data_IF_668552861279
#
_entry.id   IF_668552861279
#
_cell.length_a   1.000
_cell.length_b   1.000
_cell.length_c   1.000
_cell.angle_alpha   90.00
_cell.angle_beta   90.00
_cell.angle_gamma   90.00
#
_symmetry.space_group_name_H-M   'P 1'
#
loop_
_entity.id
_entity.type
_entity.pdbx_description
1 polymer ?
#
# COMPACT_ATOMS: atom_id res chain seq x y z
N UNK A 1 14.62 11.28 14.28
CA UNK A 1 14.85 11.97 15.23
C UNK A 1 16.45 12.29 15.71
N UNK A 2 16.94 13.75 15.99
CA UNK A 2 17.94 14.15 16.77
C UNK A 2 18.15 13.25 17.74
N UNK A 3 19.48 13.09 18.12
CA UNK A 3 19.86 12.06 19.56
C UNK A 3 19.27 12.82 21.09
N UNK A 4 19.39 13.89 20.90
CA UNK A 4 18.33 14.92 22.22
C UNK A 4 16.95 14.92 22.35
N UNK A 5 16.17 14.59 21.54
CA UNK A 5 14.97 14.70 21.34
C UNK A 5 14.26 13.35 20.75
N UNK A 6 15.10 11.98 20.83
CA UNK A 6 14.66 10.98 20.87
C UNK A 6 13.30 10.30 22.23
N UNK A 7 13.87 11.07 23.12
CA UNK A 7 12.89 10.55 24.05
C UNK A 7 11.72 11.15 24.31
N UNK A 8 11.48 12.41 23.20
CA UNK A 8 10.36 13.51 23.53
C UNK A 8 9.56 12.58 22.28
N UNK A 9 10.28 12.10 21.13
CA UNK A 9 9.68 11.88 19.58
C UNK A 9 10.16 10.58 19.42
N UNK A 10 9.99 9.27 19.69
CA UNK A 10 10.49 8.16 19.56
C UNK A 10 10.52 7.26 18.09
N UNK A 11 9.40 7.99 17.88
CA UNK A 11 9.18 7.84 16.25
C UNK A 11 9.50 9.01 14.97
N UNK A 12 9.61 9.07 14.04
CA UNK A 12 10.00 9.96 12.90
C UNK A 12 9.13 9.40 11.85
N UNK A 13 8.33 10.31 11.43
CA UNK A 13 7.42 10.75 10.37
C UNK A 13 8.54 11.56 9.23
N UNK A 14 8.93 10.86 8.14
CA UNK A 14 9.77 11.85 7.23
C UNK A 14 8.57 11.91 6.22
N UNK A 15 9.03 12.99 5.66
CA UNK A 15 8.26 13.05 4.03
C UNK A 15 8.58 11.89 2.83
N UNK A 16 7.78 11.70 2.07
CA UNK A 16 8.45 10.85 0.81
C UNK A 16 9.48 10.56 0.32
N UNK A 17 9.75 9.98 -0.23
CA UNK A 17 10.98 9.70 -0.89
C UNK A 17 11.51 8.35 -1.69
N UNK A 18 12.03 8.10 -2.95
CA UNK A 18 11.97 7.05 -3.34
C UNK A 18 13.35 5.78 -2.88
N UNK A 19 13.91 7.06 -2.29
CA UNK A 19 15.45 6.22 -1.60
C UNK A 19 14.93 5.75 -0.51
N UNK A 20 13.93 6.07 0.05
CA UNK A 20 13.29 5.61 1.65
C UNK A 20 11.97 4.92 1.71
N UNK A 21 11.84 4.80 0.58
CA UNK A 21 10.27 3.80 0.32
C UNK A 21 10.19 2.54 0.93
N UNK A 22 9.83 2.25 1.97
CA UNK A 22 9.13 1.14 2.54
C UNK A 22 9.23 0.01 1.65
N UNK A 23 9.80 -1.32 1.33
CA UNK A 23 9.72 -2.14 0.59
C UNK A 23 9.76 -3.75 1.10
N UNK A 24 9.45 -3.85 2.14
CA UNK A 24 9.75 -5.10 3.00
C UNK A 24 8.81 -6.07 2.86
N UNK A 25 8.65 -7.05 3.72
CA UNK A 25 7.30 -7.95 4.16
C UNK A 25 7.30 -7.99 4.97
N UNK A 26 5.75 -7.58 5.60
CA UNK A 26 5.23 -8.21 6.87
C UNK A 26 3.98 -8.58 7.09
N UNK A 27 3.93 -9.23 8.43
CA UNK A 27 2.41 -9.25 9.06
C UNK A 27 1.95 -8.44 9.17
N UNK A 28 0.16 -8.77 9.39
CA UNK A 28 -0.61 -7.74 9.78
C UNK A 28 -0.01 -7.10 11.05
N UNK A 29 -0.90 -5.41 10.90
CA UNK A 29 -0.32 -4.52 11.79
C UNK A 29 1.11 -4.05 11.34
N UNK A 30 2.12 -4.59 10.47
CA UNK A 30 2.72 -4.23 9.56
C UNK A 30 4.29 -4.39 11.11
N UNK A 31 3.82 -5.95 12.02
CA UNK A 31 4.71 -6.66 12.10
C UNK A 31 5.56 -7.36 11.60
N UNK A 32 7.26 -6.94 12.17
CA UNK A 32 8.08 -7.98 11.39
C UNK A 32 7.97 -9.35 11.36
N UNK A 33 8.36 -10.27 10.81
CA UNK A 33 8.58 -11.88 11.07
C UNK A 33 9.89 -12.28 12.13
N UNK A 34 9.69 -13.09 12.54
CA UNK A 34 10.05 -13.64 13.76
C UNK A 34 11.70 -13.54 13.11
N UNK A 35 11.94 -14.71 11.83
CA UNK A 35 12.90 -15.25 10.99
C UNK A 35 12.96 -15.22 9.37
N UNK A 36 14.28 -14.85 9.15
CA UNK A 36 14.22 -14.09 7.84
C UNK A 36 14.05 -15.28 6.75
N UNK A 37 13.81 -16.40 7.25
CA UNK A 37 13.48 -17.87 6.27
C UNK A 37 11.44 -17.36 5.91
N UNK A 38 11.03 -17.30 7.30
CA UNK A 38 9.94 -16.73 6.81
C UNK A 38 9.63 -15.60 6.20
N UNK A 39 10.01 -14.60 6.41
CA UNK A 39 10.19 -13.25 5.56
C UNK A 39 10.27 -13.80 4.37
N UNK A 40 11.01 -14.47 4.05
CA UNK A 40 11.59 -14.90 2.50
C UNK A 40 10.91 -15.65 2.26
N UNK A 41 9.69 -16.71 2.66
CA UNK A 41 8.83 -17.34 1.84
C UNK A 41 7.64 -16.30 2.15
N UNK A 42 7.23 -15.34 2.93
CA UNK A 42 6.10 -14.43 2.88
C UNK A 42 6.14 -13.35 1.29
N UNK A 43 7.74 -12.96 1.50
CA UNK A 43 7.99 -12.19 0.24
C UNK A 43 7.78 -12.98 -1.44
N UNK A 44 7.20 -14.76 -0.87
CA UNK A 44 7.33 -15.45 -2.69
C UNK A 44 5.34 -15.56 -2.59
N UNK A 45 4.89 -14.87 -1.59
CA UNK A 45 3.28 -14.98 -1.88
C UNK A 45 2.97 -13.73 -2.23
N UNK A 46 1.36 -13.62 -3.11
CA UNK A 46 1.06 -12.19 -3.18
C UNK A 46 0.28 -11.72 -1.58
N UNK A 47 -0.10 -10.80 -0.83
CA UNK A 47 0.15 -10.68 0.23
C UNK A 47 -0.11 -8.95 0.42
N UNK A 48 -1.32 -8.37 0.65
CA UNK A 48 -1.53 -6.99 0.93
C UNK A 48 -0.18 -6.74 2.01
N UNK A 49 0.55 -7.12 2.57
CA UNK A 49 1.47 -7.37 3.81
C UNK A 49 2.72 -7.13 3.03
N UNK A 50 2.88 -7.41 1.67
CA UNK A 50 4.30 -7.96 1.07
C UNK A 50 4.52 -6.48 0.18
N UNK A 51 5.78 -5.99 -0.42
CA UNK A 51 5.94 -4.87 -1.03
C UNK A 51 5.54 -5.29 -2.73
N UNK A 52 4.54 -4.84 -3.24
CA UNK A 52 4.91 -5.15 -5.01
C UNK A 52 5.44 -3.92 -5.49
N UNK A 53 6.24 -4.73 -6.32
CA UNK A 53 7.20 -3.66 -7.59
C UNK A 53 6.41 -3.28 -8.46
N UNK A 54 6.91 -1.96 -9.18
CA UNK A 54 6.27 -1.29 -10.45
C UNK A 54 6.11 -2.12 -11.44
N UNK A 55 6.83 -2.70 -11.79
CA UNK A 55 7.16 -4.01 -12.75
C UNK A 55 6.13 -4.75 -12.61
N UNK A 56 6.01 -5.36 -11.24
CA UNK A 56 4.65 -6.53 -11.03
C UNK A 56 3.60 -5.85 -11.05
N UNK A 57 2.78 -4.73 -10.37
CA UNK A 57 1.71 -4.01 -10.89
C UNK A 57 1.56 -3.54 -12.18
N UNK A 58 2.39 -3.10 -12.93
CA UNK A 58 3.01 -2.14 -14.38
C UNK A 58 2.55 -0.95 -14.14
N UNK A 59 2.76 -0.65 -13.06
CA UNK A 59 2.46 0.75 -12.78
C UNK A 59 3.39 1.95 -13.07
N UNK A 60 2.90 3.16 -13.40
CA UNK A 60 3.81 4.35 -13.53
C UNK A 60 3.70 5.07 -12.28
N UNK A 61 5.03 5.85 -11.68
CA UNK A 61 4.78 6.75 -11.31
C UNK A 61 3.69 8.18 -11.16
N UNK A 62 2.78 8.08 -10.40
CA UNK A 62 1.91 9.28 -10.12
C UNK A 62 2.03 10.28 -9.27
N UNK A 63 1.89 11.68 -10.49
CA UNK A 63 2.02 13.06 -9.88
C UNK A 63 1.00 13.23 -8.81
N UNK A 64 1.01 13.07 -7.83
CA UNK A 64 0.69 13.69 -6.21
C UNK A 64 0.67 15.33 -6.09
N UNK A 65 0.09 15.84 -5.25
CA UNK A 65 0.25 17.11 -5.01
C UNK A 65 1.62 17.69 -3.82
N UNK A 66 1.22 16.74 -2.74
CA UNK A 66 2.36 16.39 -1.90
C UNK A 66 3.81 15.71 -2.69
N UNK A 67 3.82 14.75 -3.38
CA UNK A 67 5.03 13.67 -3.74
C UNK A 67 4.56 13.37 -5.42
N UNK A 68 5.74 12.37 -6.08
CA UNK A 68 5.21 12.13 -7.12
C UNK A 68 5.85 10.29 -6.09
N UNK A 69 5.11 9.67 -6.34
CA UNK A 69 4.97 8.72 -6.37
C UNK A 69 5.17 7.34 -6.91
N UNK A 70 5.57 6.56 -6.62
CA UNK A 70 6.01 5.40 -7.60
C UNK A 70 5.35 4.23 -8.02
N UNK A 71 5.16 3.76 -9.15
CA UNK A 71 3.96 2.63 -9.60
C UNK A 71 4.18 1.49 -8.67
N UNK A 72 4.83 1.58 -7.37
CA UNK A 72 4.95 0.18 -6.59
C UNK A 72 4.49 0.45 -5.22
N UNK A 73 3.91 -0.67 -4.19
CA UNK A 73 3.32 -0.78 -2.77
C UNK A 73 2.54 -1.48 -2.14
N UNK A 74 2.06 -1.65 -1.29
CA UNK A 74 1.11 -2.75 -0.81
C UNK A 74 -0.01 -2.17 -1.19
N UNK A 75 -0.56 -3.75 -2.15
CA UNK A 75 -1.90 -3.79 -3.01
C UNK A 75 -2.63 -4.76 -2.71
N UNK A 76 -3.70 -4.43 -2.49
CA UNK A 76 -5.09 -5.25 -2.37
C UNK A 76 -6.12 -5.39 -3.11
N UNK A 77 -6.33 -6.31 -4.37
CA UNK A 77 -7.72 -6.56 -4.89
C UNK A 77 -8.77 -6.52 -4.02
N UNK A 78 -9.79 -6.32 -3.86
CA UNK A 78 -10.73 -6.46 -3.49
C UNK A 78 -12.10 -7.32 -3.70
N UNK A 79 -11.68 -7.65 -5.23
CA UNK A 79 -12.43 -9.02 -5.44
C UNK A 79 -13.74 -8.22 -6.55
N UNK A 80 -14.55 -9.30 -6.82
CA UNK A 80 -15.94 -8.07 -7.91
C UNK A 80 -17.28 -8.04 -6.87
N UNK A 81 -17.17 -8.99 -5.93
CA UNK A 81 -18.41 -8.95 -6.07
C UNK A 81 -18.54 -8.41 -3.97
N UNK A 82 -19.77 -7.83 -3.85
CA UNK A 82 -19.99 -6.91 -2.87
C UNK A 82 -19.88 -7.46 -1.03
N UNK A 83 -19.55 -8.90 -1.27
CA UNK A 83 -19.03 -9.66 0.10
C UNK A 83 -17.49 -10.24 0.27
N UNK A 84 -17.04 -10.18 -0.91
CA UNK A 84 -15.76 -10.42 -0.83
C UNK A 84 -14.64 -9.32 -0.41
N UNK A 85 -15.76 -7.91 -1.03
CA UNK A 85 -15.17 -6.48 -0.97
C UNK A 85 -15.28 -5.66 0.48
N UNK A 86 -16.36 -6.34 0.81
CA UNK A 86 -16.58 -6.09 2.46
C UNK A 86 -15.49 -6.55 3.07
N UNK A 87 -15.80 -8.23 2.81
CA UNK A 87 -14.50 -9.15 3.98
C UNK A 87 -13.09 -8.87 4.07
N UNK A 88 -12.66 -8.48 2.63
CA UNK A 88 -11.40 -7.83 2.18
C UNK A 88 -10.94 -6.47 3.09
N UNK A 89 -12.03 -5.25 3.06
CA UNK A 89 -11.67 -4.14 3.45
C UNK A 89 -11.89 -4.42 4.65
N UNK A 90 -12.87 -5.88 5.94
CA UNK A 90 -12.77 -5.15 7.35
C UNK A 90 -11.10 -6.24 7.40
N UNK A 91 -11.14 -7.35 7.01
CA UNK A 91 -9.63 -7.68 7.55
C UNK A 91 -8.79 -6.80 7.25
N UNK A 92 -8.57 -5.75 6.38
CA UNK A 92 -7.50 -4.76 6.23
C UNK A 92 -8.04 -4.27 7.52
N UNK A 93 -9.10 -3.44 7.30
CA UNK A 93 -8.83 -2.49 8.61
C UNK A 93 -8.85 -3.25 9.95
N UNK A 94 -9.18 -4.46 10.31
CA UNK A 94 -8.60 -5.23 11.64
C UNK A 94 -7.31 -5.32 11.59
N UNK A 95 -6.83 -5.48 10.67
CA UNK A 95 -4.66 -5.58 10.43
C UNK A 95 -4.33 -4.33 10.52
N UNK A 96 -4.61 -3.41 10.70
CA UNK A 96 -4.17 -1.63 11.14
C UNK A 96 -3.32 -1.34 9.74
N UNK A 97 -4.08 -2.11 8.28
CA UNK A 97 -3.77 -1.56 6.69
C UNK A 97 -2.78 -0.42 6.67
N UNK A 98 -3.32 0.47 7.05
CA UNK A 98 -3.49 2.25 6.98
C UNK A 98 -2.73 2.91 8.27
N UNK A 99 -1.92 3.38 9.01
CA UNK A 99 -1.64 3.94 9.89
C UNK A 99 -1.12 5.31 9.25
N UNK A 100 -0.03 6.11 10.80
CA UNK A 100 0.43 7.33 10.33
C UNK A 100 2.18 7.36 9.46
N UNK A 101 2.39 6.02 9.43
CA UNK A 101 3.53 5.85 8.30
C UNK A 101 3.14 6.03 6.72
N UNK A 102 1.86 5.13 6.17
CA UNK A 102 1.44 5.70 4.65
C UNK A 102 1.35 7.24 4.70
N UNK A 103 1.70 7.21 3.74
CA UNK A 103 1.94 8.41 2.54
C UNK A 103 1.04 8.85 1.72
N UNK A 104 0.19 7.47 1.28
CA UNK A 104 -0.26 7.87 -0.12
C UNK A 104 -1.49 6.70 -0.07
N UNK A 105 -2.97 6.72 -0.30
CA UNK A 105 -4.07 5.88 -0.91
C UNK A 105 -4.25 5.75 -1.84
N UNK A 106 -3.93 4.77 -3.16
CA UNK A 106 -4.42 4.96 -4.02
C UNK A 106 -6.00 3.85 -3.89
N UNK A 107 -7.01 3.93 -4.58
CA UNK A 107 -8.24 3.47 -5.09
C UNK A 107 -8.38 3.27 -6.55
N UNK A 108 -8.53 2.36 -7.17
CA UNK A 108 -8.68 2.12 -8.60
C UNK A 108 -9.49 1.27 -9.20
N UNK A 109 -10.97 1.74 -9.92
CA UNK A 109 -11.79 1.59 -10.50
C UNK A 109 -11.52 1.32 -11.37
N UNK A 110 -11.61 0.73 -12.11
CA UNK A 110 -12.36 0.38 -14.11
C UNK A 110 -13.60 0.42 -14.00
N UNK A 111 -14.80 1.05 -14.55
CA UNK A 111 -15.95 0.78 -15.21
C UNK A 111 -16.34 0.71 -16.65
N UNK A 112 -17.01 -0.51 -16.66
CA UNK A 112 -16.94 0.18 -18.25
C UNK A 112 -18.72 0.04 -18.65
N UNK A 113 -18.98 0.78 -19.58
CA UNK A 113 -20.53 0.88 -20.28
C UNK A 113 -20.64 0.55 -21.51
N UNK A 114 -20.97 -1.18 -21.77
CA UNK A 114 -21.04 -0.99 -22.54
C UNK A 114 -22.41 -0.56 -24.14
N UNK A 115 -23.60 0.05 -23.31
CA UNK A 115 -24.42 0.49 -24.56
C UNK A 115 -23.64 1.38 -25.45
N UNK A 116 -22.95 2.14 -24.57
CA UNK A 116 -22.07 3.56 -25.49
C UNK A 116 -20.59 3.19 -25.61
N UNK A 117 -20.46 1.66 -25.37
CA UNK A 117 -18.96 1.29 -25.85
C UNK A 117 -17.76 2.36 -24.88
N UNK A 118 -17.79 2.58 -23.52
CA UNK A 118 -16.94 3.60 -22.85
C UNK A 118 -16.25 2.84 -21.86
N UNK A 119 -15.04 2.92 -21.34
CA UNK A 119 -14.33 3.07 -20.25
C UNK A 119 -14.52 3.92 -19.61
N UNK A 120 -14.42 3.84 -18.15
CA UNK A 120 -14.18 4.52 -16.96
C UNK A 120 -12.87 4.58 -16.91
N UNK A 121 -12.06 5.40 -16.44
CA UNK A 121 -10.68 4.89 -15.32
C UNK A 121 -11.20 6.26 -14.08
N UNK A 122 -11.10 5.20 -12.67
CA UNK A 122 -10.92 6.96 -11.86
C UNK A 122 -9.96 5.76 -10.98
N UNK A 123 -9.05 7.00 -10.72
CA UNK A 123 -8.12 6.65 -10.17
C UNK A 123 -8.26 8.45 -8.47
N UNK A 124 -8.41 7.20 -7.54
CA UNK A 124 -8.22 8.48 -5.97
C UNK A 124 -7.55 8.06 -5.35
N UNK A 125 -6.87 9.52 -5.11
CA UNK A 125 -5.42 9.60 -4.46
C UNK A 125 -5.86 10.32 -2.76
N UNK A 126 -5.54 9.76 -1.81
CA UNK A 126 -5.77 10.42 -0.57
C UNK A 126 -3.67 10.52 0.01
N UNK A 127 -3.87 11.55 0.27
CA UNK A 127 -1.92 12.16 0.87
C UNK A 127 -2.30 12.46 1.98
#
# INVERSE_FOLDING_TARGET
>A
PPSPLRHLSPECNAVYSWSHEDMDSYLPHWAKHANETEAQKAALTKSPWRYQDTWELRGFPYLGKMATYRGGGYVQDLGPDNETLYQSLKNLASGGWIDQYTRALFTEVNIYNNNVNLLCVVTLLFE
#
